data_IF_708414427121
#
_entry.id   IF_708414427121
#
_cell.length_a   1.000
_cell.length_b   1.000
_cell.length_c   1.000
_cell.angle_alpha   90.00
_cell.angle_beta   90.00
_cell.angle_gamma   90.00
#
_symmetry.space_group_name_H-M   'P 1'
#
loop_
_entity.id
_entity.type
_entity.pdbx_description
1 polymer ?
#
# COMPACT_ATOMS: atom_id res chain seq x y z
N UNK A 1 -15.40 -15.59 11.88
CA UNK A 1 -14.26 -15.03 11.38
C UNK A 1 -15.15 -15.24 9.33
N UNK A 2 -14.77 -16.37 9.38
CA UNK A 2 -15.44 -16.49 7.75
C UNK A 2 -16.84 -16.00 6.96
N UNK A 3 -17.60 -16.58 8.17
CA UNK A 3 -18.58 -15.67 7.90
C UNK A 3 -19.00 -14.09 7.78
N UNK A 4 -17.91 -13.75 7.89
CA UNK A 4 -18.26 -11.99 8.33
C UNK A 4 -17.38 -11.42 6.82
N UNK A 5 -16.10 -11.92 6.61
CA UNK A 5 -15.52 -12.27 5.15
C UNK A 5 -16.85 -12.44 3.76
N UNK A 6 -17.67 -13.13 4.33
CA UNK A 6 -17.99 -14.07 3.16
C UNK A 6 -19.15 -12.53 3.35
N UNK A 7 -19.66 -12.89 3.95
CA UNK A 7 -20.93 -11.41 3.95
C UNK A 7 -20.31 -9.86 3.69
N UNK A 8 -19.01 -9.52 3.95
CA UNK A 8 -18.50 -8.42 3.48
C UNK A 8 -18.09 -8.28 1.90
N UNK A 9 -17.62 -9.75 1.47
CA UNK A 9 -17.79 -9.67 0.42
C UNK A 9 -19.01 -9.78 -0.83
N UNK A 10 -19.61 -10.65 -0.05
CA UNK A 10 -20.92 -10.16 -1.02
C UNK A 10 -21.85 -8.64 -1.03
N UNK A 11 -21.47 -8.07 0.12
CA UNK A 11 -22.10 -6.86 0.09
C UNK A 11 -21.51 -5.86 -1.09
N UNK A 12 -20.21 -6.18 -0.88
CA UNK A 12 -18.95 -5.20 -1.39
C UNK A 12 -19.03 -5.67 -3.43
N UNK A 13 -18.82 -6.95 -3.48
CA UNK A 13 -19.25 -7.39 -4.69
C UNK A 13 -20.65 -7.02 -5.42
N UNK A 14 -21.25 -7.22 -4.88
CA UNK A 14 -22.90 -7.16 -5.29
C UNK A 14 -23.69 -6.44 -6.32
N UNK A 15 -23.19 -4.76 -5.84
CA UNK A 15 -23.08 -3.76 -6.86
C UNK A 15 -22.48 -3.26 -7.89
N UNK A 16 -21.45 -4.31 -7.82
CA UNK A 16 -20.43 -4.06 -9.18
C UNK A 16 -20.91 -5.37 -10.68
N UNK A 17 -21.86 -6.03 -9.46
CA UNK A 17 -22.38 -7.36 -10.00
C UNK A 17 -23.27 -6.96 -10.88
N UNK A 18 -24.21 -6.15 -10.43
CA UNK A 18 -25.07 -5.51 -10.88
C UNK A 18 -25.05 -4.35 -11.14
N UNK A 19 -24.35 -3.72 -11.43
CA UNK A 19 -23.75 -2.47 -12.55
C UNK A 19 -23.86 -3.56 -14.09
N UNK A 20 -22.72 -4.51 -14.23
CA UNK A 20 -22.13 -4.62 -14.94
C UNK A 20 -23.02 -6.32 -15.64
N UNK A 21 -23.94 -6.26 -14.36
CA UNK A 21 -25.37 -7.18 -15.23
C UNK A 21 -25.99 -6.17 -16.24
N UNK A 22 -26.66 -4.93 -15.65
CA UNK A 22 -27.66 -3.92 -16.54
C UNK A 22 -26.59 -3.36 -17.78
N UNK A 23 -25.52 -3.38 -17.23
CA UNK A 23 -24.72 -2.53 -18.82
C UNK A 23 -24.10 -3.91 -19.78
N UNK A 24 -24.53 -5.13 -19.46
CA UNK A 24 -24.00 -5.87 -20.60
C UNK A 24 -25.46 -6.59 -21.40
N UNK A 25 -26.56 -6.87 -20.17
CA UNK A 25 -27.57 -7.64 -21.30
C UNK A 25 -28.70 -6.88 -22.12
N UNK A 26 -28.07 -5.58 -22.17
CA UNK A 26 -28.49 -5.13 -22.65
C UNK A 26 -30.18 -4.38 -23.21
N UNK A 27 -30.48 -4.48 -21.79
CA UNK A 27 -32.00 -4.15 -20.92
C UNK A 27 -31.03 -2.14 -20.87
N UNK A 28 -31.39 -1.74 -21.98
CA UNK A 28 -31.77 -0.68 -22.00
C UNK A 28 -31.87 0.09 -20.86
N UNK A 29 -31.20 0.45 -20.26
CA UNK A 29 -31.18 2.07 -19.42
C UNK A 29 -32.17 3.29 -20.36
N UNK A 30 -33.44 3.21 -19.82
CA UNK A 30 -34.20 4.20 -21.02
C UNK A 30 -33.94 5.50 -21.27
N UNK A 31 -32.94 6.07 -22.20
CA UNK A 31 -31.97 7.12 -22.47
C UNK A 31 -32.28 8.59 -21.49
N UNK A 32 -32.12 8.43 -19.67
CA UNK A 32 -31.99 9.07 -19.33
C UNK A 32 -30.60 9.68 -18.43
N UNK A 33 -29.67 7.91 -18.84
CA UNK A 33 -28.51 8.39 -17.68
C UNK A 33 -27.34 8.96 -18.73
N UNK A 34 -27.06 10.62 -18.12
CA UNK A 34 -25.52 10.76 -18.47
C UNK A 34 -24.44 10.17 -18.78
N UNK A 35 -23.56 10.22 -19.27
CA UNK A 35 -22.27 9.45 -20.13
C UNK A 35 -21.34 9.93 -18.41
N UNK A 36 -21.28 10.86 -18.30
CA UNK A 36 -21.28 11.49 -16.78
C UNK A 36 -21.34 10.55 -15.51
N UNK A 37 -22.95 10.57 -15.64
CA UNK A 37 -23.45 9.61 -14.40
C UNK A 37 -23.24 8.31 -14.12
N UNK A 38 -23.34 7.55 -15.36
CA UNK A 38 -22.66 6.03 -15.83
C UNK A 38 -20.88 5.79 -15.66
N UNK A 39 -20.25 6.95 -15.92
CA UNK A 39 -18.61 6.96 -15.76
C UNK A 39 -18.73 7.02 -14.14
N UNK A 40 -19.26 7.69 -13.06
CA UNK A 40 -19.43 8.04 -11.83
C UNK A 40 -19.69 6.83 -11.56
N UNK A 41 -20.66 6.08 -11.49
CA UNK A 41 -21.53 4.85 -11.18
C UNK A 41 -20.15 3.95 -11.50
N UNK A 42 -19.64 3.52 -12.15
CA UNK A 42 -18.90 2.65 -12.60
C UNK A 42 -17.84 2.85 -12.00
N UNK A 43 -17.00 4.24 -11.86
CA UNK A 43 -15.62 4.30 -10.93
C UNK A 43 -16.03 3.69 -9.34
N UNK A 44 -17.53 4.58 -8.46
CA UNK A 44 -17.79 4.42 -7.67
C UNK A 44 -17.56 2.51 -7.24
N UNK A 45 -18.50 2.23 -7.94
CA UNK A 45 -18.74 0.28 -7.75
C UNK A 45 -17.29 0.01 -8.14
N UNK A 46 -16.26 0.06 -8.73
CA UNK A 46 -15.22 -0.51 -9.00
C UNK A 46 -14.02 -0.28 -7.82
N UNK A 47 -14.19 1.19 -7.47
CA UNK A 47 -13.72 1.24 -6.05
C UNK A 47 -13.66 0.79 -5.05
N UNK A 48 -15.16 0.45 -4.60
CA UNK A 48 -15.72 -0.48 -3.60
C UNK A 48 -15.45 -1.59 -4.13
N UNK A 49 -15.22 -2.81 -5.25
CA UNK A 49 -15.00 -3.70 -5.58
C UNK A 49 -13.55 -3.80 -5.17
N UNK A 50 -12.90 -2.91 -5.45
CA UNK A 50 -11.02 -3.30 -5.62
C UNK A 50 -10.63 -2.67 -3.84
N UNK A 51 -11.55 -2.23 -3.20
CA UNK A 51 -11.39 -1.61 -1.64
C UNK A 51 -12.13 -3.16 -0.67
N UNK A 52 -12.48 -4.19 -1.40
CA UNK A 52 -12.80 -5.35 -0.98
C UNK A 52 -11.60 -6.33 -0.85
N UNK A 53 -10.47 -6.17 -1.64
CA UNK A 53 -9.41 -6.90 -1.50
C UNK A 53 -8.68 -6.91 -0.15
N UNK A 54 -8.87 -5.60 0.38
CA UNK A 54 -7.77 -4.53 1.70
C UNK A 54 -8.95 -4.80 2.99
N UNK A 55 -9.98 -5.60 2.65
CA UNK A 55 -10.80 -5.80 3.99
C UNK A 55 -10.42 -6.54 5.01
N UNK A 56 -10.04 -8.28 4.31
CA UNK A 56 -10.00 -9.20 5.03
C UNK A 56 -8.37 -8.78 5.89
N UNK A 57 -7.56 -7.88 5.30
CA UNK A 57 -6.85 -7.34 6.31
C UNK A 57 -7.34 -6.53 7.84
N UNK A 58 -7.94 -5.76 7.23
CA UNK A 58 -8.34 -4.90 8.07
C UNK A 58 -9.20 -5.85 9.12
N UNK A 59 -10.10 -7.15 9.01
CA UNK A 59 -10.64 -7.70 9.47
C UNK A 59 -9.88 -8.52 10.34
N UNK A 60 -8.90 -9.13 10.15
CA UNK A 60 -7.82 -9.65 10.47
C UNK A 60 -6.96 -8.69 11.06
N UNK A 61 -6.94 -7.76 11.50
CA UNK A 61 -6.20 -6.63 12.33
C UNK A 61 -7.42 -6.86 13.92
N UNK A 62 -8.76 -6.55 13.24
CA UNK A 62 -9.37 -6.08 15.19
C UNK A 62 -10.18 -7.74 15.15
N UNK A 63 -10.30 -8.82 14.65
CA UNK A 63 -10.64 -9.74 15.01
C UNK A 63 -9.69 -10.83 15.57
N UNK A 64 -8.37 -10.87 15.07
CA UNK A 64 -7.77 -12.08 15.55
C UNK A 64 -6.35 -11.59 16.26
N UNK A 65 -6.38 -11.67 17.49
CA UNK A 65 -5.27 -11.33 18.37
C UNK A 65 -3.70 -11.71 17.99
N UNK A 66 -3.55 -13.17 17.45
CA UNK A 66 -2.97 -13.78 17.01
C UNK A 66 -2.44 -13.14 15.73
N UNK A 67 -2.63 -12.12 14.64
CA UNK A 67 -2.49 -11.59 13.55
C UNK A 67 -2.39 -10.41 13.90
N UNK A 68 -2.46 -9.56 14.97
CA UNK A 68 -2.08 -8.53 15.53
C UNK A 68 -0.60 -8.87 15.68
N UNK A 69 -0.04 -10.09 16.83
CA UNK A 69 1.12 -10.17 16.97
C UNK A 69 2.07 -10.16 16.53
N UNK A 70 1.91 -11.26 15.11
CA UNK A 70 2.61 -11.48 13.94
C UNK A 70 2.52 -9.73 13.11
N UNK A 71 1.94 -9.65 13.26
CA UNK A 71 2.06 -7.95 11.97
C UNK A 71 3.12 -7.23 13.24
N UNK A 72 2.77 -7.21 14.19
CA UNK A 72 3.48 -6.39 14.89
C UNK A 72 4.86 -6.96 14.92
N UNK A 73 5.60 -7.56 14.50
CA UNK A 73 6.53 -8.38 15.28
C UNK A 73 7.29 -8.16 13.51
N UNK A 74 6.36 -8.06 12.70
CA UNK A 74 7.06 -8.18 11.34
C UNK A 74 7.52 -6.58 11.25
N UNK A 75 6.55 -6.03 10.74
CA UNK A 75 7.08 -4.10 11.37
C UNK A 75 8.01 -3.90 11.45
N UNK A 76 8.31 -4.59 13.35
CA UNK A 76 9.33 -4.72 14.34
C UNK A 76 10.50 -4.37 13.38
N UNK A 77 10.72 -6.07 13.11
CA UNK A 77 11.44 -6.79 12.17
C UNK A 77 12.22 -5.64 11.03
N UNK A 78 11.17 -5.45 10.22
CA UNK A 78 11.59 -4.13 9.17
C UNK A 78 12.08 -3.12 9.43
N UNK A 79 11.51 -2.19 10.73
CA UNK A 79 12.10 -1.04 11.51
C UNK A 79 13.59 -1.16 11.88
N UNK A 80 13.41 -2.62 12.90
CA UNK A 80 14.93 -2.61 13.14
C UNK A 80 16.25 -3.01 12.02
N UNK A 81 16.01 -3.95 10.92
CA UNK A 81 16.57 -4.13 9.66
C UNK A 81 16.94 -2.50 8.85
N UNK A 82 15.90 -1.94 8.72
CA UNK A 82 16.20 -0.48 8.15
C UNK A 82 17.28 0.23 9.42
N UNK A 83 17.06 -0.20 10.50
CA UNK A 83 18.16 0.87 11.47
C UNK A 83 19.55 0.42 11.33
N UNK A 84 19.60 -0.78 11.74
CA UNK A 84 21.13 -1.55 10.98
C UNK A 84 21.49 -1.26 9.60
N UNK A 85 20.86 -1.48 8.38
CA UNK A 85 21.63 -0.72 7.57
C UNK A 85 22.08 0.43 7.49
N UNK A 86 21.00 1.65 7.90
CA UNK A 86 21.59 2.79 8.15
C UNK A 86 23.01 2.93 9.01
N UNK A 87 22.89 2.25 10.26
CA UNK A 87 24.47 1.99 11.29
C UNK A 87 25.40 2.04 10.43
N UNK A 88 25.05 0.79 9.66
CA UNK A 88 26.15 0.42 9.11
C UNK A 88 26.45 0.91 7.95
N UNK A 89 25.86 1.46 7.27
CA UNK A 89 26.21 2.69 6.57
C UNK A 89 27.03 3.67 7.03
N UNK A 90 26.40 4.38 7.87
CA UNK A 90 27.71 5.54 8.55
C UNK A 90 28.63 5.11 9.21
N UNK A 91 28.72 3.46 9.37
CA UNK A 91 30.13 3.27 9.99
C UNK A 91 30.84 2.53 8.89
N UNK A 92 30.22 2.59 7.49
CA UNK A 92 31.36 2.48 6.49
C UNK A 92 32.19 3.32 5.67
N UNK A 93 31.12 4.75 6.11
CA UNK A 93 31.49 5.98 6.11
C UNK A 93 32.40 6.62 6.68
N UNK A 94 32.67 5.98 7.99
CA UNK A 94 33.67 6.92 8.67
C UNK A 94 34.84 5.90 8.52
N UNK A 95 35.05 4.32 8.34
CA UNK A 95 35.95 3.87 8.04
C UNK A 95 36.82 4.13 6.46
N UNK A 96 35.81 4.48 5.53
CA UNK A 96 36.59 5.07 4.37
C UNK A 96 36.62 6.19 4.22
N UNK A 97 37.88 7.01 4.61
CA UNK A 97 37.79 8.48 4.36
C UNK A 97 37.78 9.09 3.10
N UNK A 98 37.09 9.79 3.09
CA UNK A 98 36.78 10.60 1.75
C UNK A 98 38.38 10.78 1.04
N UNK A 99 38.64 9.80 -0.42
CA UNK A 99 39.12 10.11 -1.19
C UNK A 99 40.61 10.89 -0.44
N UNK A 100 42.00 10.81 -0.82
CA UNK A 100 43.63 11.37 -0.78
C UNK A 100 43.13 12.56 -1.57
N UNK A 101 42.45 12.97 -2.01
CA UNK A 101 42.03 14.71 -2.67
C UNK A 101 42.36 15.76 -1.29
N UNK A 102 41.75 15.67 -0.69
CA UNK A 102 41.23 16.34 0.16
C UNK A 102 42.78 16.93 1.20
N UNK A 103 43.42 15.57 1.19
CA UNK A 103 44.24 15.99 1.93
C UNK A 103 45.62 17.17 1.46
N UNK A 104 45.75 17.00 0.09
CA UNK A 104 47.12 17.52 -0.77
C UNK A 104 46.36 19.27 -0.54
N UNK A 105 45.52 19.32 -0.65
CA UNK A 105 45.19 20.60 -0.26
C UNK A 105 45.25 21.78 0.87
N UNK A 106 44.95 20.78 1.70
CA UNK A 106 45.72 21.24 3.20
C UNK A 106 46.87 21.55 3.35
N UNK A 107 47.76 20.65 2.48
CA UNK A 107 49.60 20.72 2.73
C UNK A 107 49.55 21.93 2.24
N UNK A 108 49.12 22.11 1.30
CA UNK A 108 49.72 22.85 0.01
C UNK A 108 49.43 24.25 0.77
N UNK A 109 48.31 24.74 1.34
CA UNK A 109 48.08 26.06 1.93
C UNK A 109 48.72 26.44 3.08
N UNK A 110 49.65 25.19 3.79
CA UNK A 110 50.05 25.79 5.08
C UNK A 110 51.85 25.80 5.03
N UNK A 111 52.07 25.97 3.20
CA UNK A 111 53.39 25.67 2.75
C UNK A 111 53.88 27.40 2.38
N UNK A 112 53.47 28.23 2.73
CA UNK A 112 53.14 29.98 2.36
C UNK A 112 53.58 31.03 3.70
#
# INVERSE_FOLDING_TARGET
MVLVEVAIGVIVTLPYSIYNYFYTSAVTFPDQISVAENQFISSVTRIIFYGNFSLPFYINCCVSPRFRRQLVHVLLHIHLKYWQKKINRRRMNQITPQSPVDANIVLSLTAF
#
